data_IF_527032306910
#
_entry.id   IF_527032306910
#
_cell.length_a   1.000
_cell.length_b   1.000
_cell.length_c   1.000
_cell.angle_alpha   90.00
_cell.angle_beta   90.00
_cell.angle_gamma   90.00
#
_symmetry.space_group_name_H-M   'P 1'
#
loop_
_entity.id
_entity.type
_entity.pdbx_description
1 polymer ?
#
# COMPACT_ATOMS: atom_id res chain seq x y z
N UNK A 1 -47.33 16.97 -12.11
CA UNK A 1 -45.71 16.11 -12.71
C UNK A 1 -44.76 16.90 -12.76
N UNK A 2 -43.69 17.14 -11.51
CA UNK A 2 -42.65 17.84 -11.03
C UNK A 2 -41.61 16.50 -11.34
N UNK A 3 -40.83 16.92 -12.57
CA UNK A 3 -39.24 16.22 -12.76
C UNK A 3 -38.43 16.55 -11.86
N UNK A 4 -38.29 15.67 -10.49
CA UNK A 4 -36.94 15.89 -9.34
C UNK A 4 -35.98 15.21 -11.02
N UNK A 5 -35.30 16.37 -11.28
CA UNK A 5 -33.42 15.73 -11.48
C UNK A 5 -32.40 16.25 -10.28
N UNK A 6 -32.38 15.76 -9.59
CA UNK A 6 -31.38 16.29 -8.37
C UNK A 6 -30.20 15.62 -9.44
N UNK A 7 -29.56 16.39 -9.80
CA UNK A 7 -28.32 16.50 -10.03
C UNK A 7 -27.71 16.77 -9.09
N UNK A 8 -26.42 15.37 -8.36
CA UNK A 8 -25.68 15.19 -7.45
C UNK A 8 -24.49 15.67 -7.67
N UNK A 9 -24.15 17.17 -7.29
CA UNK A 9 -23.05 17.96 -7.66
C UNK A 9 -21.76 17.26 -6.90
N UNK A 10 -21.65 16.32 -7.63
CA UNK A 10 -19.93 15.47 -6.57
C UNK A 10 -18.76 15.79 -6.90
N UNK A 11 -18.52 17.13 -5.93
CA UNK A 11 -17.33 18.01 -6.47
C UNK A 11 -16.37 16.96 -7.30
N UNK A 12 -15.65 17.65 -7.91
CA UNK A 12 -14.30 16.86 -8.70
C UNK A 12 -13.65 16.59 -7.86
N UNK A 13 -13.37 14.61 -7.95
CA UNK A 13 -12.41 14.16 -6.92
C UNK A 13 -11.18 14.50 -7.24
N UNK A 14 -10.32 14.98 -6.30
CA UNK A 14 -8.73 15.22 -7.10
C UNK A 14 -8.20 14.04 -7.24
N UNK A 15 -8.12 13.79 -8.60
CA UNK A 15 -7.52 12.61 -9.23
C UNK A 15 -6.09 12.88 -8.42
N UNK A 16 -5.67 13.25 -7.13
CA UNK A 16 -4.19 13.34 -7.36
C UNK A 16 -4.12 12.52 -6.05
N UNK A 17 -4.92 12.30 -5.43
CA UNK A 17 -5.48 11.41 -3.93
C UNK A 17 -6.03 11.01 -3.69
N UNK A 18 -5.95 9.32 -3.36
CA UNK A 18 -7.50 8.69 -2.87
C UNK A 18 -7.34 8.49 -1.78
N UNK A 19 -8.64 7.98 -0.89
CA UNK A 19 -8.35 7.74 0.56
C UNK A 19 -9.25 6.03 0.43
N UNK A 20 -8.51 5.28 1.45
CA UNK A 20 -9.09 3.76 1.75
C UNK A 20 -10.63 4.41 1.87
N UNK A 21 -11.82 3.08 1.40
CA UNK A 21 -12.98 3.13 1.49
C UNK A 21 -13.22 1.93 2.68
N UNK A 22 -13.27 2.12 3.94
CA UNK A 22 -13.57 1.60 4.33
C UNK A 22 -14.11 1.99 5.87
N UNK A 23 -14.70 1.14 6.72
CA UNK A 23 -15.54 1.86 8.23
C UNK A 23 -14.36 1.68 9.25
N UNK A 24 -13.45 2.70 8.82
CA UNK A 24 -12.33 3.33 9.99
C UNK A 24 -12.51 3.99 10.88
N UNK A 25 -12.18 4.17 12.34
CA UNK A 25 -12.54 4.99 12.97
C UNK A 25 -12.44 6.56 12.84
N UNK A 26 -13.10 7.32 12.72
CA UNK A 26 -13.29 8.60 12.26
C UNK A 26 -11.64 8.96 12.56
N UNK A 27 -10.73 8.79 13.66
CA UNK A 27 -9.53 9.64 13.79
C UNK A 27 -8.53 9.03 12.86
N UNK A 28 -8.79 7.60 12.22
CA UNK A 28 -7.74 6.76 11.53
C UNK A 28 -8.15 7.40 10.04
N UNK A 29 -7.00 8.31 9.79
CA UNK A 29 -6.73 9.13 7.91
C UNK A 29 -5.82 8.29 6.90
N UNK A 30 -6.47 8.17 6.28
CA UNK A 30 -5.63 7.60 5.08
C UNK A 30 -5.34 8.37 3.73
N UNK A 31 -4.01 8.55 3.51
CA UNK A 31 -3.98 9.33 2.28
C UNK A 31 -3.51 7.80 0.55
N UNK A 32 -3.70 7.90 -0.28
CA UNK A 32 -3.25 7.09 -1.51
C UNK A 32 -2.82 8.04 -2.47
N UNK A 33 -1.39 8.41 -2.78
CA UNK A 33 -1.41 9.10 -3.95
C UNK A 33 -1.69 8.66 -4.97
N UNK A 34 -1.50 9.39 -6.12
CA UNK A 34 -1.39 8.95 -7.74
C UNK A 34 -0.52 9.39 -7.90
N UNK A 35 0.15 8.25 -9.46
CA UNK A 35 1.00 9.72 -10.35
C UNK A 35 0.98 10.72 -10.60
N UNK A 36 -0.08 11.92 -10.27
CA UNK A 36 -0.62 12.91 -10.65
C UNK A 36 -0.40 14.51 -9.37
N UNK A 37 -0.31 15.19 -9.90
CA UNK A 37 -0.41 17.10 -8.93
C UNK A 37 1.17 16.45 -8.34
N UNK A 38 1.92 16.21 -8.96
CA UNK A 38 3.67 16.71 -8.31
C UNK A 38 4.53 17.32 -9.71
N UNK A 39 6.06 17.69 -9.57
CA UNK A 39 6.57 18.15 -10.23
C UNK A 39 7.82 17.40 -10.71
N UNK A 40 7.89 16.12 -10.45
CA UNK A 40 8.71 15.28 -11.44
C UNK A 40 8.18 15.08 -13.19
N UNK A 41 9.15 15.00 -13.79
CA UNK A 41 9.24 14.93 -15.67
C UNK A 41 9.74 13.71 -15.20
N UNK A 42 9.33 13.52 -17.36
CA UNK A 42 9.91 12.19 -18.29
C UNK A 42 8.92 11.38 -17.37
N UNK A 43 9.80 9.67 -17.19
CA UNK A 43 8.82 8.63 -16.93
C UNK A 43 8.46 8.76 -15.41
N UNK A 44 8.77 9.60 -14.48
CA UNK A 44 8.88 10.00 -13.02
C UNK A 44 7.45 10.78 -12.86
N UNK A 45 6.72 11.54 -14.18
CA UNK A 45 5.84 12.25 -14.64
C UNK A 45 4.68 11.45 -13.62
N UNK A 46 4.03 12.10 -12.41
CA UNK A 46 4.48 13.59 -11.77
C UNK A 46 4.87 13.46 -10.45
N UNK A 47 4.13 13.13 -9.25
CA UNK A 47 4.04 12.42 -7.96
C UNK A 47 4.91 11.82 -7.59
N UNK A 48 6.30 11.13 -8.29
CA UNK A 48 6.98 10.59 -7.59
C UNK A 48 7.90 10.78 -6.00
N UNK A 49 7.59 10.03 -5.37
CA UNK A 49 8.08 10.22 -3.81
C UNK A 49 9.56 9.37 -3.71
N UNK A 50 9.77 8.35 -4.46
CA UNK A 50 10.65 7.59 -4.59
C UNK A 50 12.22 8.21 -4.70
N UNK A 51 13.50 8.32 -3.80
CA UNK A 51 14.15 8.57 -3.99
C UNK A 51 15.17 7.69 -4.78
N UNK A 52 15.03 6.59 -4.42
CA UNK A 52 16.13 5.72 -4.78
C UNK A 52 16.10 5.36 -6.40
N UNK A 53 15.18 5.94 -7.13
CA UNK A 53 14.87 5.81 -8.93
C UNK A 53 15.69 5.99 -10.11
N UNK A 54 16.18 6.91 -9.13
CA UNK A 54 16.81 7.60 -10.65
C UNK A 54 16.72 9.45 -10.84
N UNK A 55 15.29 9.24 -10.14
CA UNK A 55 14.84 10.80 -10.75
C UNK A 55 15.75 12.05 -9.94
N UNK A 56 15.41 13.41 -10.40
CA UNK A 56 16.09 14.40 -9.97
C UNK A 56 15.79 14.37 -8.07
N UNK A 57 16.54 14.84 -7.41
CA UNK A 57 16.34 14.40 -6.12
C UNK A 57 15.26 15.98 -5.93
N UNK A 58 15.75 17.12 -5.87
CA UNK A 58 15.06 18.23 -5.73
C UNK A 58 13.49 17.79 -5.96
N UNK A 59 13.21 17.34 -7.21
CA UNK A 59 11.65 17.15 -7.54
C UNK A 59 11.32 16.34 -6.38
N UNK A 60 11.92 15.12 -6.16
CA UNK A 60 11.40 13.57 -5.33
C UNK A 60 10.72 14.79 -3.76
N UNK A 61 11.96 15.67 -3.58
CA UNK A 61 11.49 16.41 -2.23
C UNK A 61 10.22 17.23 -2.20
N UNK A 62 10.21 18.35 -3.08
CA UNK A 62 9.21 18.71 -3.54
C UNK A 62 7.76 17.97 -3.62
N UNK A 63 7.78 16.96 -3.87
CA UNK A 63 6.87 16.23 -4.19
C UNK A 63 6.90 15.41 -2.79
N UNK A 64 7.48 15.05 -1.54
CA UNK A 64 7.36 14.94 -0.52
C UNK A 64 6.91 15.79 0.58
N UNK A 65 6.87 17.19 -0.44
CA UNK A 65 6.66 18.06 1.10
C UNK A 65 4.85 18.39 0.59
N UNK A 66 4.72 18.32 -0.76
CA UNK A 66 3.00 18.20 -1.51
C UNK A 66 2.76 17.27 -0.62
N UNK A 67 3.00 16.07 -0.31
CA UNK A 67 2.09 15.09 0.49
C UNK A 67 2.14 15.18 1.67
N UNK A 68 3.49 15.93 2.39
CA UNK A 68 3.27 15.90 4.26
C UNK A 68 1.97 17.19 4.19
N UNK A 69 2.21 18.27 3.17
CA UNK A 69 1.13 19.08 3.43
C UNK A 69 -0.26 18.79 3.51
N UNK A 70 -0.61 17.41 2.81
CA UNK A 70 -1.76 17.19 2.81
C UNK A 70 -2.41 16.43 3.95
N UNK A 71 -0.79 15.60 4.72
CA UNK A 71 -1.16 14.73 5.73
C UNK A 71 -1.51 15.43 6.85
N UNK A 72 -0.58 16.64 7.22
CA UNK A 72 0.00 17.83 7.95
C UNK A 72 0.98 17.13 9.51
N UNK A 73 1.22 15.98 9.17
CA UNK A 73 2.34 15.56 9.84
C UNK A 73 3.83 15.37 9.09
N UNK A 74 4.86 14.21 9.95
CA UNK A 74 5.67 13.99 9.57
C UNK A 74 5.38 12.51 8.58
N UNK A 75 6.55 12.29 8.04
CA UNK A 75 5.71 10.55 7.05
C UNK A 75 6.99 9.80 7.57
N UNK A 76 7.10 9.13 7.97
CA UNK A 76 7.91 7.90 8.28
C UNK A 76 8.62 7.29 7.03
N UNK A 77 9.03 7.49 5.97
CA UNK A 77 9.50 6.93 4.95
C UNK A 77 10.77 6.14 5.33
N UNK A 78 10.32 4.64 4.75
CA UNK A 78 11.69 3.48 5.17
C UNK A 78 12.42 3.24 3.59
N UNK A 79 13.74 2.52 4.00
CA UNK A 79 14.26 1.99 3.17
C UNK A 79 13.72 0.54 2.58
N UNK A 80 12.74 0.42 1.97
CA UNK A 80 12.21 -0.40 1.66
C UNK A 80 12.96 -1.53 0.93
N UNK A 81 13.44 -2.97 1.63
CA UNK A 81 14.34 -4.16 1.08
C UNK A 81 13.61 -5.50 1.07
N UNK A 82 12.17 -5.20 0.65
CA UNK A 82 10.99 -6.43 1.09
C UNK A 82 11.62 -7.48 1.82
N UNK A 83 11.93 -7.22 3.09
CA UNK A 83 12.36 -8.07 4.29
C UNK A 83 10.57 -7.78 5.11
N UNK A 84 11.00 -8.71 6.56
CA UNK A 84 9.84 -8.58 7.40
C UNK A 84 10.04 -7.66 8.10
N UNK A 85 10.94 -6.83 8.32
CA UNK A 85 11.00 -6.36 9.37
C UNK A 85 10.15 -4.91 9.90
N UNK A 86 9.78 -4.46 11.10
CA UNK A 86 8.86 -3.67 11.41
C UNK A 86 9.34 -2.95 12.10
N UNK A 87 9.13 -1.26 11.83
CA UNK A 87 9.81 -0.53 13.20
C UNK A 87 8.35 0.25 13.64
N UNK A 88 9.16 0.86 14.92
CA UNK A 88 8.31 1.91 15.53
C UNK A 88 8.91 3.06 14.50
N UNK A 89 7.25 3.91 14.03
CA UNK A 89 7.37 5.38 12.72
C UNK A 89 7.82 6.57 13.45
N UNK A 90 8.13 6.78 14.61
CA UNK A 90 8.29 8.01 15.44
C UNK A 90 10.46 7.89 15.31
N UNK A 91 10.88 6.94 15.65
CA UNK A 91 11.79 6.49 15.18
C UNK A 91 12.76 5.96 13.87
N UNK A 92 12.21 6.01 13.08
CA UNK A 92 11.89 5.95 11.61
C UNK A 92 12.43 7.19 11.23
N UNK A 93 11.45 7.99 11.75
CA UNK A 93 11.49 9.66 11.36
C UNK A 93 13.73 10.44 11.67
N UNK A 94 13.75 10.50 9.96
CA UNK A 94 15.19 11.18 9.82
C UNK A 94 16.09 10.17 9.58
N UNK A 95 15.94 8.99 9.70
CA UNK A 95 16.60 7.86 9.50
C UNK A 95 16.42 6.95 8.94
N UNK A 96 15.69 6.51 7.71
CA UNK A 96 14.68 5.94 6.71
C UNK A 96 15.37 4.46 7.17
N UNK A 97 15.21 3.79 7.95
CA UNK A 97 15.96 2.33 8.28
C UNK A 97 15.36 1.42 7.15
N UNK A 98 15.91 0.49 7.57
CA UNK A 98 16.20 -0.92 6.52
C UNK A 98 14.60 -1.56 6.86
N UNK A 99 13.02 -1.67 6.26
CA UNK A 99 12.22 -1.97 7.20
C UNK A 99 11.11 -2.01 6.17
N UNK A 100 10.30 -3.08 6.27
CA UNK A 100 9.15 -2.78 4.97
C UNK A 100 7.82 -2.33 5.94
N UNK A 101 7.82 -2.13 6.60
CA UNK A 101 6.62 -2.07 7.57
C UNK A 101 7.10 -0.89 9.09
N UNK A 102 5.98 -0.22 8.88
CA UNK A 102 6.09 0.77 10.48
C UNK A 102 4.77 0.90 11.32
N UNK A 103 4.62 1.15 12.12
CA UNK A 103 4.02 1.30 13.20
C UNK A 103 3.43 2.72 13.86
N UNK A 104 2.08 3.11 14.42
CA UNK A 104 2.23 4.39 15.29
C UNK A 104 1.12 4.10 16.24
N UNK A 105 1.43 4.90 17.60
CA UNK A 105 0.40 4.88 18.38
C UNK A 105 0.31 6.12 19.00
N UNK A 106 1.01 6.74 18.53
CA UNK A 106 1.60 8.24 19.20
C UNK A 106 0.50 9.67 18.55
N UNK A 107 0.02 9.00 17.48
CA UNK A 107 -0.76 10.40 16.46
C UNK A 107 0.30 11.61 16.39
N UNK A 108 1.35 11.75 16.27
CA UNK A 108 2.81 12.14 15.74
C UNK A 108 3.28 12.08 14.41
N UNK A 109 2.89 10.98 13.63
CA UNK A 109 3.38 10.53 12.17
C UNK A 109 2.88 9.67 11.57
N UNK A 110 3.02 10.02 10.15
CA UNK A 110 2.17 9.11 9.39
C UNK A 110 3.33 7.65 9.15
N UNK A 111 2.60 6.73 9.25
CA UNK A 111 3.26 5.25 8.80
C UNK A 111 2.75 5.18 6.86
N UNK A 112 3.93 4.97 6.36
CA UNK A 112 4.16 5.02 5.09
C UNK A 112 4.51 3.84 4.48
N UNK A 113 3.75 3.14 3.34
CA UNK A 113 4.30 2.25 1.90
C UNK A 113 4.62 2.61 0.48
N UNK A 114 6.06 2.98 0.40
CA UNK A 114 5.73 3.18 -0.95
C UNK A 114 5.73 1.84 -1.95
N UNK A 115 4.95 2.38 -3.19
CA UNK A 115 5.28 1.02 -4.08
C UNK A 115 5.25 1.45 -5.83
N UNK A 116 5.14 0.58 -6.57
CA UNK A 116 4.96 0.60 -7.66
C UNK A 116 4.81 -1.07 -8.28
N UNK A 117 3.49 -1.46 -8.00
CA UNK A 117 3.18 -3.07 -8.31
C UNK A 117 3.07 -3.57 -6.84
N UNK A 118 4.34 -3.09 -5.92
CA UNK A 118 4.25 -4.16 -4.98
C UNK A 118 2.93 -3.68 -4.09
N UNK A 119 1.91 -4.80 -3.10
CA UNK A 119 1.09 -4.28 -1.97
C UNK A 119 1.01 -3.50 -1.00
N UNK A 120 0.70 -2.42 -0.79
CA UNK A 120 0.56 -1.73 0.46
C UNK A 120 -0.77 -2.51 1.36
N UNK A 121 -0.39 -2.53 2.42
CA UNK A 121 -1.35 -2.97 3.26
C UNK A 121 -1.30 -1.76 4.62
N UNK A 122 -2.53 -0.89 4.35
CA UNK A 122 -2.95 0.13 5.50
C UNK A 122 -3.82 -1.31 6.75
N UNK A 123 -3.23 -0.68 8.17
CA UNK A 123 -4.14 -1.37 9.26
C UNK A 123 -4.24 -0.18 10.15
N UNK A 124 -5.29 -0.42 10.88
CA UNK A 124 -5.48 0.22 12.19
C UNK A 124 -6.42 -1.16 13.19
N UNK A 125 -6.80 -0.64 14.42
CA UNK A 125 -7.71 -1.25 15.40
C UNK A 125 -9.08 -0.19 15.61
N UNK A 126 -9.68 -1.27 15.59
CA UNK A 126 -11.65 -0.79 15.70
C UNK A 126 -11.47 0.30 16.98
N UNK A 127 -10.62 0.64 17.66
CA UNK A 127 -10.52 1.71 18.59
C UNK A 127 -10.07 2.89 18.05
N UNK A 128 -9.33 2.62 16.97
CA UNK A 128 -8.77 4.18 16.63
C UNK A 128 -7.05 4.08 17.36
N UNK A 129 -6.72 3.91 17.98
CA UNK A 129 -5.86 3.26 19.07
C UNK A 129 -3.96 3.03 18.76
N UNK A 130 -3.68 2.42 17.44
CA UNK A 130 -3.04 1.82 16.68
C UNK A 130 -3.46 2.00 14.82
N UNK A 131 -2.47 2.36 14.72
CA UNK A 131 -2.11 2.44 12.97
C UNK A 131 -0.58 1.64 12.71
N UNK A 132 -1.12 0.65 11.24
CA UNK A 132 0.02 0.39 10.40
C UNK A 132 0.09 0.88 9.12
N UNK A 133 1.59 0.92 8.57
CA UNK A 133 1.50 0.66 7.10
C UNK A 133 2.67 -0.33 6.69
N UNK A 134 2.63 -1.46 5.89
CA UNK A 134 3.38 -2.78 5.43
C UNK A 134 3.37 -2.70 3.81
N UNK A 135 4.42 -2.70 3.30
CA UNK A 135 5.13 -2.80 2.12
C UNK A 135 5.18 -4.52 1.78
N UNK A 136 4.29 -5.16 1.35
CA UNK A 136 4.01 -6.54 0.58
C UNK A 136 4.12 -7.08 -0.24
N UNK A 137 5.17 -6.32 -0.91
CA UNK A 137 5.66 -6.76 -2.04
C UNK A 137 5.78 -8.54 -2.15
N UNK A 138 5.88 -9.53 -2.79
CA UNK A 138 5.68 -10.95 -2.91
C UNK A 138 6.59 -12.01 -1.75
N UNK A 139 8.01 -11.11 -1.98
CA UNK A 139 8.91 -11.55 -0.63
C UNK A 139 8.48 -11.59 0.31
N UNK A 140 8.21 -10.21 0.84
CA UNK A 140 8.05 -9.95 2.33
C UNK A 140 6.31 -10.37 2.58
N UNK A 141 6.02 -11.12 1.75
CA UNK A 141 4.32 -11.21 2.26
C UNK A 141 4.12 -12.73 2.44
N UNK A 142 5.57 -13.66 1.30
CA UNK A 142 5.50 -15.02 1.74
C UNK A 142 6.41 -15.13 3.05
N UNK A 143 7.30 -14.12 3.16
CA UNK A 143 8.00 -14.33 4.13
C UNK A 143 8.05 -13.44 5.63
N UNK A 144 5.93 -13.15 5.72
CA UNK A 144 5.72 -12.70 6.94
C UNK A 144 5.26 -11.80 7.26
N UNK A 145 5.90 -10.48 6.32
CA UNK A 145 5.20 -8.94 6.58
C UNK A 145 3.98 -8.71 7.50
N UNK A 146 3.26 -9.56 6.53
CA UNK A 146 2.00 -9.03 7.81
C UNK A 146 1.82 -9.44 9.30
N UNK A 147 2.26 -11.03 9.02
CA UNK A 147 2.21 -11.39 10.62
C UNK A 147 3.15 -10.63 11.67
N UNK A 148 4.14 -10.03 10.96
CA UNK A 148 5.26 -9.22 11.73
C UNK A 148 4.22 -8.04 12.25
N UNK A 149 3.33 -7.43 11.26
CA UNK A 149 3.19 -6.12 11.28
C UNK A 149 1.59 -6.32 12.46
N UNK A 150 1.35 -6.89 12.04
CA UNK A 150 0.23 -7.71 12.97
C UNK A 150 0.38 -7.92 14.22
N UNK A 151 1.36 -8.41 14.79
CA UNK A 151 2.37 -8.46 15.93
C UNK A 151 2.52 -7.54 16.54
N UNK A 152 3.33 -6.79 15.65
CA UNK A 152 4.01 -5.20 15.95
C UNK A 152 2.64 -4.35 16.60
N UNK A 153 1.64 -4.27 15.91
CA UNK A 153 0.30 -3.66 16.44
C UNK A 153 0.04 -3.81 17.94
N UNK A 154 0.27 -4.55 18.83
CA UNK A 154 0.21 -5.44 20.00
C UNK A 154 -1.04 -5.49 20.24
N UNK A 155 -2.27 -5.71 19.32
CA UNK A 155 -4.22 -5.77 20.09
C UNK A 155 -4.20 -7.41 18.92
N UNK A 156 -5.56 -7.41 19.77
CA UNK A 156 -6.24 -9.15 19.36
C UNK A 156 -6.64 -8.87 17.48
N UNK A 157 -5.93 -9.75 16.64
CA UNK A 157 -6.29 -9.79 15.41
C UNK A 157 -7.67 -9.69 15.33
N UNK A 158 -8.46 -10.61 15.75
CA UNK A 158 -10.21 -9.89 15.38
C UNK A 158 -10.68 -8.10 15.81
N UNK A 159 -9.70 -7.05 16.29
CA UNK A 159 -9.56 -6.29 16.50
C UNK A 159 -8.92 -5.28 15.00
N UNK A 160 -8.54 -5.73 14.54
CA UNK A 160 -7.43 -5.23 13.05
C UNK A 160 -8.64 -5.20 12.22
N UNK A 161 -8.32 -4.38 11.52
CA UNK A 161 -8.84 -3.69 10.13
C UNK A 161 -7.77 -4.19 9.19
N UNK A 162 -7.82 -3.95 8.26
CA UNK A 162 -7.00 -4.05 6.96
C UNK A 162 -7.09 -3.45 5.57
N UNK A 163 -6.58 -2.41 4.86
CA UNK A 163 -7.04 -1.76 3.74
C UNK A 163 -5.86 -2.25 2.77
N UNK A 164 -6.39 -2.87 1.72
CA UNK A 164 -5.40 -3.70 0.34
C UNK A 164 -5.54 -2.50 -0.48
N UNK A 165 -4.24 -1.50 -0.26
CA UNK A 165 -4.51 -0.05 -1.23
C UNK A 165 -4.05 -0.68 -2.71
N UNK A 166 -3.52 0.09 -3.85
CA UNK A 166 -3.67 0.00 -4.98
C UNK A 166 -2.45 -1.23 -4.95
N UNK A 167 -2.27 -1.91 -5.70
CA UNK A 167 -1.27 -2.75 -6.18
C UNK A 167 -1.08 -2.99 -7.65
N UNK A 168 -0.78 -4.28 -8.29
CA UNK A 168 -0.76 -5.22 -9.32
C UNK A 168 -1.74 -6.08 -9.27
N UNK A 169 -2.57 -5.86 -10.25
CA UNK A 169 -3.58 -7.44 -9.74
C UNK A 169 -3.94 -8.34 -11.14
N UNK A 170 -4.62 -9.47 -10.56
CA UNK A 170 -4.19 -10.51 -11.00
C UNK A 170 -3.89 -11.02 -12.52
N UNK A 171 -4.57 -9.86 -13.39
CA UNK A 171 -4.72 -9.75 -14.84
C UNK A 171 -3.06 -9.49 -15.01
N UNK A 172 -2.10 -9.30 -14.53
CA UNK A 172 -1.11 -8.49 -15.29
C UNK A 172 0.48 -8.96 -14.02
N UNK A 173 -0.03 -9.51 -13.41
CA UNK A 173 1.51 -10.39 -12.62
C UNK A 173 1.34 -11.54 -12.62
N UNK A 174 2.33 -11.71 -13.86
CA UNK A 174 2.57 -12.67 -14.01
C UNK A 174 3.80 -13.07 -13.42
N UNK A 175 4.08 -14.44 -13.33
CA UNK A 175 5.38 -14.89 -12.35
C UNK A 175 5.74 -16.46 -12.52
N UNK A 176 6.89 -17.01 -11.93
CA UNK A 176 7.49 -17.80 -12.21
C UNK A 176 7.01 -18.76 -10.69
N UNK A 177 7.74 -20.06 -11.20
CA UNK A 177 7.38 -21.00 -9.85
C UNK A 177 7.98 -20.60 -8.57
N UNK A 178 8.96 -20.19 -8.58
CA UNK A 178 10.00 -19.28 -7.57
C UNK A 178 8.85 -18.81 -6.27
N UNK A 179 7.52 -18.33 -6.98
CA UNK A 179 6.80 -17.52 -6.38
C UNK A 179 5.70 -18.43 -6.09
N UNK A 180 5.32 -19.52 -7.30
CA UNK A 180 4.33 -20.11 -6.67
C UNK A 180 4.40 -21.07 -5.31
N UNK A 181 5.96 -21.37 -5.55
CA UNK A 181 5.88 -22.64 -4.34
C UNK A 181 6.20 -21.81 -3.06
N UNK A 182 6.82 -20.40 -3.17
CA UNK A 182 6.84 -19.63 -2.17
C UNK A 182 5.69 -19.53 -1.14
N UNK A 183 4.62 -19.73 -2.37
CA UNK A 183 3.54 -19.42 -1.12
C UNK A 183 2.79 -20.78 -1.06
N UNK A 184 2.25 -21.32 -2.14
CA UNK A 184 1.66 -22.82 -2.04
C UNK A 184 2.96 -23.96 -1.40
N UNK A 185 3.66 -24.03 -1.15
CA UNK A 185 4.18 -24.98 -0.03
C UNK A 185 3.84 -24.74 1.35
N UNK A 186 4.18 -23.82 1.63
CA UNK A 186 3.26 -23.63 3.18
C UNK A 186 1.92 -23.19 3.49
N UNK A 187 1.40 -23.01 2.41
CA UNK A 187 -0.51 -22.65 2.18
C UNK A 187 -0.84 -23.40 1.54
N UNK A 188 -0.82 -24.78 0.93
CA UNK A 188 -1.41 -25.55 -0.21
C UNK A 188 -2.77 -24.91 -1.34
N UNK A 189 -3.75 -24.33 -0.15
CA UNK A 189 -4.88 -23.50 -0.41
C UNK A 189 -4.53 -22.03 -1.30
N UNK A 190 -2.99 -21.54 -1.50
CA UNK A 190 -2.63 -20.63 -2.49
C UNK A 190 -2.56 -20.91 -3.12
N UNK A 191 -3.10 -22.18 -3.87
CA UNK A 191 -3.12 -22.53 -5.24
C UNK A 191 -4.39 -21.83 -5.72
N UNK A 192 -5.45 -21.59 -5.23
CA UNK A 192 -6.40 -20.70 -6.18
C UNK A 192 -6.04 -19.44 -6.18
N UNK A 193 -5.02 -18.36 -5.53
CA UNK A 193 -4.61 -17.48 -6.24
C UNK A 193 -3.79 -17.51 -6.96
N UNK A 194 -3.79 -18.64 -8.34
CA UNK A 194 -2.75 -18.35 -9.09
C UNK A 194 -3.13 -19.71 -10.15
N UNK A 195 -3.41 -18.76 -11.60
CA UNK A 195 -3.54 -19.29 -12.79
C UNK A 195 -2.55 -20.07 -13.52
N UNK A 196 -2.15 -20.99 -13.92
CA UNK A 196 -1.31 -21.34 -14.69
C UNK A 196 -1.57 -21.39 -16.13
N UNK A 197 -0.57 -20.14 -16.61
CA UNK A 197 -0.30 -19.76 -18.01
C UNK A 197 0.39 -20.79 -19.16
N UNK A 198 0.94 -21.81 -18.58
CA UNK A 198 2.19 -22.74 -18.86
C UNK A 198 3.44 -22.82 -18.91
N UNK A 199 4.01 -23.48 -19.09
CA UNK A 199 5.70 -22.63 -19.33
C UNK A 199 6.27 -22.31 -18.25
N UNK A 200 5.60 -23.13 -17.14
CA UNK A 200 6.36 -22.93 -15.43
C UNK A 200 5.87 -21.30 -14.88
N UNK A 201 4.89 -20.66 -15.75
CA UNK A 201 4.58 -18.86 -15.61
C UNK A 201 2.71 -19.36 -15.18
N UNK A 202 3.12 -18.14 -14.14
CA UNK A 202 1.34 -18.28 -13.39
C UNK A 202 1.00 -16.80 -13.11
N UNK A 203 -0.24 -16.52 -13.48
CA UNK A 203 -1.01 -15.12 -13.09
C UNK A 203 -1.52 -15.20 -11.77
N UNK A 204 -0.90 -14.47 -10.89
CA UNK A 204 -1.34 -14.62 -9.27
C UNK A 204 -1.63 -13.57 -8.91
N UNK A 205 -2.74 -13.79 -8.26
CA UNK A 205 -3.59 -12.66 -7.30
C UNK A 205 -2.58 -12.53 -5.80
N UNK A 206 -2.23 -10.95 -5.96
CA UNK A 206 -1.87 -11.07 -4.67
C UNK A 206 -2.55 -10.28 -3.72
N UNK A 207 -3.65 -9.81 -4.45
CA UNK A 207 -4.54 -9.22 -3.33
C UNK A 207 -5.77 -10.91 -2.52
N UNK A 208 -5.84 -11.94 -3.40
CA UNK A 208 -6.05 -13.32 -2.75
C UNK A 208 -4.92 -13.60 -1.39
N UNK A 209 -3.67 -13.88 -2.27
CA UNK A 209 -2.79 -14.04 -1.16
C UNK A 209 -2.90 -13.12 -0.04
N UNK A 210 -2.61 -11.88 0.43
CA UNK A 210 -2.81 -11.48 1.54
C UNK A 210 -4.17 -11.38 2.49
N UNK A 211 -5.87 -11.37 1.33
CA UNK A 211 -5.96 -12.07 2.31
C UNK A 211 -6.27 -13.46 2.67
N UNK A 212 -5.86 -14.11 2.19
CA UNK A 212 -5.34 -15.36 2.87
C UNK A 212 -4.54 -15.75 3.95
N UNK A 213 -3.60 -15.06 4.01
CA UNK A 213 -2.52 -14.69 5.09
C UNK A 213 -2.89 -14.05 6.09
N UNK A 214 -4.25 -12.98 5.94
CA UNK A 214 -4.41 -12.13 7.15
C UNK A 214 -5.00 -13.27 7.65
N UNK A 215 -6.69 -13.53 6.59
CA UNK A 215 -7.49 -14.65 7.28
C UNK A 215 -6.56 -15.59 8.45
N UNK A 216 -5.57 -16.20 8.31
CA UNK A 216 -5.16 -17.28 8.76
C UNK A 216 -4.10 -16.83 10.22
N UNK A 217 -4.19 -15.31 10.26
CA UNK A 217 -3.64 -14.46 11.81
C UNK A 217 -5.24 -14.03 12.17
N UNK A 218 -6.27 -14.60 11.94
CA UNK A 218 -7.69 -13.74 12.42
C UNK A 218 -8.06 -12.17 12.49
N UNK A 219 -7.47 -11.96 11.04
CA UNK A 219 -8.15 -10.46 10.76
C UNK A 219 -9.05 -10.98 9.72
N UNK A 220 -9.96 -10.17 10.11
CA UNK A 220 -11.34 -10.79 8.80
C UNK A 220 -11.92 -9.62 8.65
N UNK A 221 -11.26 -8.53 8.84
CA UNK A 221 -11.93 -6.92 7.82
C UNK A 221 -11.15 -6.27 7.58
N UNK A 222 -10.97 -7.14 6.09
CA UNK A 222 -10.20 -7.12 4.87
C UNK A 222 -10.95 -6.05 3.68
N UNK A 223 -10.50 -4.71 3.46
CA UNK A 223 -11.02 -3.88 2.39
C UNK A 223 -10.14 -3.72 1.34
N UNK A 224 -10.36 -2.98 0.43
CA UNK A 224 -9.93 -2.45 -0.78
C UNK A 224 -9.15 -3.77 -2.07
N UNK A 225 -8.66 -3.71 -2.42
CA UNK A 225 -8.09 -4.56 -3.63
C UNK A 225 -9.24 -4.79 -4.73
N UNK A 226 -8.72 -3.44 -4.98
CA UNK A 226 -9.60 -3.58 -6.44
C UNK A 226 -9.28 -2.48 -7.77
N UNK A 227 -8.17 -1.97 -7.20
CA UNK A 227 -7.13 -1.51 -8.10
C UNK A 227 -5.92 -2.49 -8.85
N UNK A 228 -5.60 -1.74 -10.43
CA UNK A 228 -4.62 -2.46 -11.19
C UNK A 228 -3.61 -1.42 -11.16
N UNK A 229 -2.48 -1.40 -10.95
CA UNK A 229 -1.35 -0.60 -11.32
C UNK A 229 -1.03 -0.81 -12.43
N UNK A 230 -1.02 -1.45 -13.43
CA UNK A 230 -0.09 -1.75 -14.67
C UNK A 230 -1.42 -1.61 -15.64
N UNK A 231 -3.15 -1.54 -15.42
CA UNK A 231 -4.09 -1.56 -16.37
C UNK A 231 -4.40 0.27 -16.45
N UNK A 232 -4.44 0.79 -14.97
CA UNK A 232 -4.78 1.73 -14.81
C UNK A 232 -3.77 3.22 -14.74
N UNK A 233 -3.11 3.08 -16.19
CA UNK A 233 -1.96 3.61 -16.16
C UNK A 233 -1.58 5.35 -16.19
N UNK A 234 -3.23 5.97 -16.11
CA UNK A 234 -3.22 7.09 -16.23
C UNK A 234 -3.19 7.78 -14.59
N UNK A 235 -3.74 6.48 -13.27
CA UNK A 235 -3.81 6.75 -12.12
C UNK A 235 -2.44 6.63 -11.72
N UNK A 236 -1.79 5.55 -12.11
CA UNK A 236 -0.60 4.70 -10.92
C UNK A 236 0.96 4.91 -11.98
N UNK A 237 1.79 4.54 -11.16
CA UNK A 237 3.43 4.44 -11.30
C UNK A 237 3.36 2.69 -11.87
N UNK A 238 4.20 2.13 -12.38
CA UNK A 238 4.09 0.56 -12.44
C UNK A 238 5.33 0.00 -13.12
N UNK A 239 6.03 -0.56 -12.20
CA UNK A 239 7.55 -0.96 -12.49
C UNK A 239 7.01 -2.41 -13.69
N UNK A 240 5.89 -3.20 -13.25
CA UNK A 240 6.06 -4.12 -14.34
C UNK A 240 5.72 -3.71 -16.00
N UNK A 241 5.05 -2.52 -15.64
CA UNK A 241 4.54 -1.61 -17.28
C UNK A 241 5.98 -1.11 -17.90
N UNK A 242 6.06 -0.05 -17.27
CA UNK A 242 7.53 0.92 -17.60
C UNK A 242 8.98 0.49 -17.21
N UNK A 243 8.93 -0.58 -16.64
CA UNK A 243 10.41 -0.52 -15.98
C UNK A 243 10.97 0.09 -15.14
N UNK A 244 11.76 1.47 -15.60
CA UNK A 244 11.55 2.53 -14.94
C UNK A 244 10.68 3.74 -14.49
N UNK A 245 10.18 3.99 -13.30
CA UNK A 245 9.50 4.77 -12.95
C UNK A 245 9.18 5.44 -11.86
N UNK A 246 8.18 5.97 -11.16
CA UNK A 246 8.57 6.84 -10.38
C UNK A 246 7.85 5.46 -9.19
N UNK A 247 7.32 6.39 -7.77
CA UNK A 247 6.25 5.35 -6.62
C UNK A 247 5.74 6.50 -6.19
N UNK A 248 4.59 5.81 -5.98
CA UNK A 248 3.31 6.25 -5.28
C UNK A 248 3.51 6.02 -3.79
N UNK A 249 2.70 6.74 -3.16
CA UNK A 249 3.02 6.10 -1.38
C UNK A 249 1.36 5.96 -0.66
N UNK A 250 1.44 5.16 -0.20
CA UNK A 250 -0.17 4.81 1.17
C UNK A 250 0.42 5.34 2.49
N UNK A 251 -0.54 6.14 2.96
CA UNK A 251 -0.39 6.44 4.23
C UNK A 251 -1.21 6.28 5.29
N UNK A 252 -1.26 6.06 6.31
CA UNK A 252 -1.93 6.24 7.09
C UNK A 252 -1.44 6.73 8.64
N UNK A 253 -2.55 7.08 9.46
CA UNK A 253 -2.04 8.35 10.68
C UNK A 253 -3.22 8.59 11.46
N UNK A 254 -3.25 8.80 12.66
CA UNK A 254 -4.18 8.59 14.03
C UNK A 254 -4.17 10.24 13.75
N UNK A 255 -5.31 11.17 13.71
CA UNK A 255 -5.66 12.13 13.86
C UNK A 255 -6.11 12.49 15.39
N UNK A 256 -5.40 13.52 15.98
CA UNK A 256 -5.91 13.79 17.42
C UNK A 256 -6.90 14.93 17.47
#
# INVERSE_FOLDING_TARGET
>A
MKTITDTLNLAPQDKNFLTADWPAPTNVKTLITTRNGGVSEGVYRSLNVGSHVGDNLEAVLRNREIVQEQVGLPVAYLNQIHSTIVVNAVEALGNTPDADASVDTTGTVACASMTADCLPVLFCDKAGTVVAAAHAGWRGLAGGVLQNTIAAMNVEPLEIMAYLAPAIGPDAFEVGQDVFDAFCTPMPEAVDAFEDIGGGKYLADIYALARMVLHREGVNMIYGGTHCTVLERDTFFSYRRDGQTGRMVSLIWLEK
#
